data_IF_791236697043
#
_entry.id   IF_791236697043
#
_cell.length_a   1.000
_cell.length_b   1.000
_cell.length_c   1.000
_cell.angle_alpha   90.00
_cell.angle_beta   90.00
_cell.angle_gamma   90.00
#
_symmetry.space_group_name_H-M   'P 1'
#
loop_
_entity.id
_entity.type
_entity.pdbx_description
1 polymer ?
#
# COMPACT_ATOMS: atom_id res chain seq x y z
N UNK A 1 -11.85 11.97 -8.47
CA UNK A 1 -10.82 11.38 -8.66
C UNK A 1 -10.69 11.29 -10.47
N UNK A 2 -9.25 11.39 -11.36
CA UNK A 2 -9.09 11.26 -12.76
C UNK A 2 -8.74 9.92 -12.41
N UNK A 3 -8.91 9.31 -14.04
CA UNK A 3 -8.63 7.79 -13.76
C UNK A 3 -7.47 7.43 -14.25
N UNK A 4 -6.63 9.11 -14.73
CA UNK A 4 -5.48 9.31 -14.72
C UNK A 4 -4.50 8.61 -13.39
N UNK A 5 -5.02 8.67 -12.34
CA UNK A 5 -4.21 8.50 -10.86
C UNK A 5 -4.29 7.13 -10.98
N UNK A 6 -5.57 6.05 -10.93
CA UNK A 6 -5.63 4.73 -11.01
C UNK A 6 -5.49 3.68 -12.28
N UNK A 7 -4.63 4.24 -13.37
CA UNK A 7 -4.11 3.58 -14.53
C UNK A 7 -2.93 3.57 -14.11
N UNK A 8 -2.34 2.27 -13.71
CA UNK A 8 -0.89 1.91 -13.65
C UNK A 8 -0.18 2.33 -15.18
N UNK A 9 -0.66 2.50 -16.17
CA UNK A 9 -0.28 2.15 -17.03
C UNK A 9 -0.30 3.98 -17.89
N UNK A 10 0.95 4.88 -17.77
CA UNK A 10 0.74 6.26 -18.39
C UNK A 10 0.90 6.14 -20.05
N UNK A 11 -0.29 7.05 -20.27
CA UNK A 11 -0.52 7.21 -21.28
C UNK A 11 -2.01 6.02 -22.22
N UNK A 12 -2.33 4.91 -21.09
CA UNK A 12 -3.51 4.24 -22.19
C UNK A 12 -4.37 5.20 -21.76
N UNK A 13 -4.98 4.71 -22.95
CA UNK A 13 -6.35 5.21 -23.44
C UNK A 13 -7.68 4.75 -22.33
N UNK A 14 -8.39 5.95 -21.47
CA UNK A 14 -9.58 5.33 -20.33
C UNK A 14 -10.34 4.81 -21.16
N UNK A 15 -10.59 3.06 -20.48
CA UNK A 15 -11.93 2.19 -21.13
C UNK A 15 -13.08 2.96 -21.53
N UNK A 16 -13.76 2.74 -21.94
CA UNK A 16 -15.46 3.70 -22.47
C UNK A 16 -15.89 3.01 -21.30
N UNK A 17 -16.27 2.07 -21.27
CA UNK A 17 -17.18 1.29 -20.24
C UNK A 17 -16.29 0.94 -18.83
N UNK A 18 -15.44 1.65 -18.57
CA UNK A 18 -14.76 1.94 -17.53
C UNK A 18 -15.55 3.46 -16.61
N UNK A 19 -15.37 4.26 -17.80
CA UNK A 19 -15.46 5.54 -17.67
C UNK A 19 -17.77 5.53 -17.39
N UNK A 20 -18.19 4.85 -17.82
CA UNK A 20 -19.63 4.91 -17.62
C UNK A 20 -19.49 4.19 -16.11
N UNK A 21 -18.86 2.98 -15.87
CA UNK A 21 -19.42 2.94 -14.38
C UNK A 21 -18.72 3.73 -13.74
N UNK A 22 -18.09 4.32 -13.47
CA UNK A 22 -17.68 5.26 -12.50
C UNK A 22 -18.60 6.73 -12.68
N UNK A 23 -19.25 6.89 -13.85
CA UNK A 23 -20.36 8.18 -14.25
C UNK A 23 -21.45 7.22 -13.40
N UNK A 24 -22.13 6.11 -13.76
CA UNK A 24 -23.39 5.91 -12.71
C UNK A 24 -23.00 5.49 -11.07
N UNK A 25 -21.70 5.09 -10.43
CA UNK A 25 -21.39 5.50 -9.40
C UNK A 25 -21.40 6.83 -8.72
N UNK A 26 -20.73 7.94 -9.47
CA UNK A 26 -20.66 9.19 -9.24
C UNK A 26 -22.27 9.78 -9.14
N UNK A 27 -23.53 8.96 -9.80
CA UNK A 27 -24.52 9.89 -10.08
C UNK A 27 -25.56 8.96 -9.13
N UNK A 28 -25.08 7.78 -8.36
CA UNK A 28 -25.80 7.22 -7.68
C UNK A 28 -26.07 7.89 -6.30
N UNK A 29 -27.09 7.49 -5.49
CA UNK A 29 -28.25 8.29 -5.03
C UNK A 29 -27.58 7.64 -3.59
N UNK A 30 -26.95 8.15 -2.39
CA UNK A 30 -26.74 7.31 -0.90
C UNK A 30 -27.92 7.17 -0.70
N UNK A 31 -28.24 5.73 -0.46
CA UNK A 31 -29.45 5.51 0.19
C UNK A 31 -29.46 5.23 1.81
N UNK A 32 -28.56 6.08 2.49
CA UNK A 32 -27.99 5.99 3.77
C UNK A 32 -26.48 6.94 4.01
N UNK A 33 -26.88 8.30 4.14
CA UNK A 33 -25.46 9.21 4.72
C UNK A 33 -24.91 8.45 5.76
N UNK A 34 -24.84 7.32 6.21
CA UNK A 34 -24.25 6.75 7.03
C UNK A 34 -22.29 5.80 6.80
N UNK A 35 -22.12 6.05 5.62
CA UNK A 35 -20.85 5.66 5.63
C UNK A 35 -19.95 5.36 6.34
N UNK A 36 -19.82 6.34 7.41
CA UNK A 36 -18.78 5.90 8.13
C UNK A 36 -19.42 5.63 9.47
N UNK A 37 -20.45 5.47 10.23
CA UNK A 37 -21.18 4.88 10.81
C UNK A 37 -20.76 3.19 11.32
N UNK A 38 -20.22 2.39 10.61
CA UNK A 38 -20.18 1.00 10.75
C UNK A 38 -18.48 1.01 10.24
N UNK A 39 -17.91 1.56 10.34
CA UNK A 39 -16.01 1.78 9.75
C UNK A 39 -15.54 1.42 11.45
N UNK A 40 -14.58 0.55 11.44
CA UNK A 40 -14.01 0.36 12.97
C UNK A 40 -13.28 2.18 12.49
N UNK A 41 -12.82 2.73 13.54
CA UNK A 41 -11.98 3.82 12.93
C UNK A 41 -10.55 3.15 13.26
N UNK A 42 -9.38 3.21 12.32
CA UNK A 42 -8.55 2.64 12.01
C UNK A 42 -7.49 3.86 13.25
N UNK A 43 -8.03 4.06 14.65
CA UNK A 43 -7.02 4.72 15.23
C UNK A 43 -6.67 3.20 16.23
N UNK A 44 -5.28 3.46 16.65
CA UNK A 44 -4.54 2.93 17.85
C UNK A 44 -4.41 3.92 19.26
N UNK A 45 -4.91 2.39 20.07
CA UNK A 45 -4.95 3.37 21.53
C UNK A 45 -3.97 3.55 21.95
N UNK A 46 -3.47 4.28 22.68
CA UNK A 46 -2.29 4.46 23.54
C UNK A 46 -1.84 3.65 24.05
N UNK A 47 -3.03 2.60 24.39
CA UNK A 47 -2.39 1.00 25.16
C UNK A 47 -2.12 0.26 24.31
N UNK A 48 -2.11 0.33 23.24
CA UNK A 48 -1.28 -0.69 21.90
C UNK A 48 0.05 -0.02 21.32
N UNK A 49 0.82 0.92 22.33
CA UNK A 49 1.64 1.79 21.61
C UNK A 49 2.56 0.60 21.88
N UNK A 50 4.10 0.16 21.29
CA UNK A 50 4.96 -0.29 21.77
C UNK A 50 5.76 0.26 22.58
N UNK A 51 6.48 -0.40 23.53
CA UNK A 51 7.61 0.47 24.18
C UNK A 51 8.70 0.93 23.91
N UNK A 52 9.54 1.85 24.32
CA UNK A 52 10.60 2.27 23.09
C UNK A 52 11.75 1.80 23.89
N UNK A 53 11.90 0.36 23.53
CA UNK A 53 12.52 -0.78 23.86
C UNK A 53 13.50 -1.13 22.89
N UNK A 54 15.17 -1.20 22.86
CA UNK A 54 15.96 -2.13 21.92
C UNK A 54 15.36 -3.75 21.52
N UNK A 55 15.43 -4.28 20.85
CA UNK A 55 14.98 -5.94 20.39
C UNK A 55 16.28 -5.76 19.46
N UNK A 56 17.39 -6.75 19.60
CA UNK A 56 18.68 -7.18 18.90
C UNK A 56 17.96 -8.74 18.09
N UNK A 57 17.99 -8.36 16.77
CA UNK A 57 17.81 -10.02 15.86
C UNK A 57 19.13 -10.63 16.34
N UNK A 58 18.93 -11.82 16.57
CA UNK A 58 19.92 -13.39 16.29
C UNK A 58 20.35 -13.24 15.59
N UNK A 59 21.68 -13.49 15.61
CA UNK A 59 22.98 -14.14 14.69
C UNK A 59 21.80 -15.00 13.20
N UNK A 60 21.17 -15.89 13.60
CA UNK A 60 20.44 -16.96 12.96
C UNK A 60 18.94 -16.08 12.25
N UNK A 61 18.69 -15.38 13.13
CA UNK A 61 17.71 -14.76 12.34
C UNK A 61 18.15 -13.86 10.92
N UNK A 62 19.39 -13.02 11.04
CA UNK A 62 19.66 -12.13 10.17
C UNK A 62 20.24 -13.13 9.10
N UNK A 63 21.23 -14.51 9.45
CA UNK A 63 21.72 -15.41 8.38
C UNK A 63 20.27 -15.65 7.38
N UNK A 64 19.09 -16.01 8.03
CA UNK A 64 17.59 -16.61 7.62
C UNK A 64 17.21 -15.13 6.89
N UNK A 65 17.66 -14.36 7.33
CA UNK A 65 17.05 -12.85 5.72
C UNK A 65 17.85 -12.96 4.66
N UNK A 66 19.44 -12.85 5.28
CA UNK A 66 20.04 -13.06 4.57
C UNK A 66 19.88 -13.85 2.95
N UNK A 67 19.76 -15.52 3.62
CA UNK A 67 19.39 -16.84 2.54
C UNK A 67 18.17 -16.37 1.71
N UNK A 68 17.24 -15.43 2.30
CA UNK A 68 16.02 -15.01 1.44
C UNK A 68 16.13 -13.91 0.46
N UNK A 69 17.01 -13.32 0.61
CA UNK A 69 17.42 -12.51 -0.57
C UNK A 69 17.57 -12.67 -2.17
N UNK A 70 16.77 -12.23 -3.15
CA UNK A 70 16.89 -12.56 -4.66
C UNK A 70 18.05 -12.33 -4.85
N UNK A 71 18.52 -11.03 -5.29
CA UNK A 71 20.21 -10.90 -5.38
C UNK A 71 20.72 -10.55 -4.00
N UNK A 72 21.94 -10.89 -3.61
CA UNK A 72 22.66 -10.30 -2.51
C UNK A 72 24.14 -9.94 -3.06
N UNK A 73 24.82 -9.20 -2.25
CA UNK A 73 25.85 -8.94 -2.63
C UNK A 73 26.87 -8.07 -1.25
N UNK A 74 27.61 -8.68 -0.65
CA UNK A 74 28.36 -8.80 0.77
C UNK A 74 27.17 -8.50 1.60
N UNK A 75 26.30 -9.05 1.50
CA UNK A 75 25.21 -8.72 2.87
C UNK A 75 24.41 -8.22 2.81
N UNK A 76 24.48 -7.64 1.60
CA UNK A 76 23.25 -6.12 1.19
C UNK A 76 22.50 -7.11 0.55
N UNK A 77 20.96 -6.80 0.22
CA UNK A 77 19.92 -6.88 -0.95
C UNK A 77 20.18 -6.15 -2.10
N UNK A 78 20.31 -7.01 -3.46
CA UNK A 78 20.73 -5.56 -4.56
C UNK A 78 19.78 -5.48 -5.40
N UNK A 79 19.38 -4.24 -5.69
CA UNK A 79 18.14 -4.04 -6.55
C UNK A 79 18.69 -3.13 -7.51
N UNK A 80 17.78 -2.50 -8.19
CA UNK A 80 17.88 -1.81 -9.18
C UNK A 80 18.23 0.11 -8.53
N UNK A 81 18.63 0.75 -9.09
CA UNK A 81 19.40 2.01 -8.68
C UNK A 81 18.00 2.61 -8.62
N UNK A 82 17.36 3.38 -8.01
CA UNK A 82 15.79 4.10 -7.53
C UNK A 82 16.12 5.39 -8.33
N UNK A 83 15.18 5.53 -9.28
CA UNK A 83 15.24 6.57 -10.44
C UNK A 83 14.43 7.26 -9.99
N UNK A 84 14.69 9.14 -9.56
CA UNK A 84 14.12 9.97 -9.53
C UNK A 84 13.40 10.20 -10.06
N UNK A 85 11.76 10.58 -10.28
CA UNK A 85 11.18 10.75 -11.89
C UNK A 85 10.39 12.20 -11.77
#
# INVERSE_FOLDING_TARGET
MTVDILSSIKGAKPSESVNQLFEVIKNAVPTNNNATNNVNPNCVSVNDLREDVVIASSALEKQLIIENFPNKKNGFLVVAKVIEG
#
